data_IF_103942517579
#
_entry.id   IF_103942517579
#
_cell.length_a   1.000
_cell.length_b   1.000
_cell.length_c   1.000
_cell.angle_alpha   90.00
_cell.angle_beta   90.00
_cell.angle_gamma   90.00
#
_symmetry.space_group_name_H-M   'P 1'
#
loop_
_entity.id
_entity.type
_entity.pdbx_description
1 polymer ?
#
# COMPACT_ATOMS: atom_id res chain seq x y z
N UNK A 1 -33.16 -7.56 -16.80
CA UNK A 1 -33.33 -7.88 -15.68
C UNK A 1 -34.32 -9.28 -15.24
N UNK A 2 -33.21 -10.42 -14.18
CA UNK A 2 -33.60 -11.39 -14.21
C UNK A 2 -33.74 -11.61 -12.66
N UNK A 3 -34.88 -12.41 -12.19
CA UNK A 3 -34.79 -12.70 -10.76
C UNK A 3 -34.78 -14.24 -10.92
N UNK A 4 -33.72 -15.07 -10.03
CA UNK A 4 -34.00 -16.55 -10.00
C UNK A 4 -35.04 -17.21 -8.67
N UNK A 5 -35.37 -17.88 -8.98
CA UNK A 5 -36.13 -18.73 -8.12
C UNK A 5 -35.69 -18.81 -6.48
N UNK A 6 -34.66 -18.79 -6.76
CA UNK A 6 -33.69 -18.72 -5.39
C UNK A 6 -33.51 -17.14 -4.67
N UNK A 7 -33.92 -16.05 -5.45
CA UNK A 7 -33.99 -14.64 -5.04
C UNK A 7 -33.04 -13.95 -5.75
N UNK A 8 -31.88 -14.70 -6.08
CA UNK A 8 -30.69 -14.02 -6.72
C UNK A 8 -31.14 -12.84 -8.31
N UNK A 9 -30.53 -12.13 -8.37
CA UNK A 9 -30.99 -10.82 -9.23
C UNK A 9 -29.97 -11.10 -9.98
N UNK A 10 -30.03 -10.55 -11.79
CA UNK A 10 -29.75 -10.48 -12.65
C UNK A 10 -29.73 -9.14 -13.46
N UNK A 11 -28.58 -8.38 -13.41
CA UNK A 11 -28.84 -7.37 -14.52
C UNK A 11 -27.84 -7.16 -15.75
N UNK A 12 -28.31 -7.86 -16.64
CA UNK A 12 -27.62 -7.92 -18.19
C UNK A 12 -27.17 -9.12 -18.43
N UNK A 13 -27.92 -10.12 -17.49
CA UNK A 13 -27.39 -11.53 -17.20
C UNK A 13 -28.83 -12.22 -16.98
N UNK A 14 -29.05 -13.72 -17.25
CA UNK A 14 -30.21 -14.27 -16.98
C UNK A 14 -29.53 -15.83 -16.07
N UNK A 15 -28.06 -15.63 -16.04
CA UNK A 15 -27.39 -16.59 -14.84
C UNK A 15 -26.65 -15.76 -13.56
N UNK A 16 -27.11 -15.21 -12.66
CA UNK A 16 -26.22 -14.61 -12.20
C UNK A 16 -25.50 -15.15 -11.17
N UNK A 17 -25.19 -16.65 -11.45
CA UNK A 17 -24.16 -17.57 -10.78
C UNK A 17 -24.12 -17.92 -9.64
N UNK A 18 -23.29 -17.70 -8.54
CA UNK A 18 -22.82 -17.50 -7.26
C UNK A 18 -23.57 -16.28 -6.62
N UNK A 19 -23.46 -15.49 -7.40
CA UNK A 19 -23.76 -13.88 -6.58
C UNK A 19 -25.43 -13.73 -6.47
N UNK A 20 -25.73 -13.09 -5.49
CA UNK A 20 -26.88 -12.65 -5.06
C UNK A 20 -27.54 -11.32 -5.84
N UNK A 21 -26.58 -10.80 -6.57
CA UNK A 21 -26.75 -9.32 -7.57
C UNK A 21 -25.63 -9.38 -8.52
N UNK A 22 -25.85 -9.78 -9.85
CA UNK A 22 -24.89 -9.89 -10.63
C UNK A 22 -25.35 -8.62 -11.62
N UNK A 23 -23.98 -7.87 -12.07
CA UNK A 23 -24.61 -6.78 -13.09
C UNK A 23 -23.02 -7.28 -14.21
N UNK A 24 -23.81 -7.34 -15.40
CA UNK A 24 -22.93 -7.93 -16.60
C UNK A 24 -22.79 -6.07 -17.38
N UNK A 25 -22.34 -5.00 -16.79
CA UNK A 25 -21.96 -3.99 -16.66
C UNK A 25 -21.38 -3.04 -15.56
N UNK A 26 -21.45 -1.54 -16.10
CA UNK A 26 -20.73 -0.81 -15.04
C UNK A 26 -22.08 -0.24 -14.17
N UNK A 27 -21.50 -0.32 -13.02
CA UNK A 27 -22.69 0.19 -11.60
C UNK A 27 -22.42 1.44 -11.39
N UNK A 28 -23.36 2.46 -11.34
CA UNK A 28 -23.27 4.12 -10.91
C UNK A 28 -24.00 4.08 -10.07
N UNK A 29 -23.50 4.51 -8.65
CA UNK A 29 -23.83 4.55 -7.41
C UNK A 29 -23.07 6.04 -6.90
N UNK A 30 -24.25 7.03 -6.00
CA UNK A 30 -23.83 7.92 -5.20
C UNK A 30 -22.34 7.72 -4.10
N UNK A 31 -22.50 6.10 -3.12
CA UNK A 31 -21.67 5.77 -2.32
C UNK A 31 -21.99 4.13 -2.39
N UNK A 32 -21.12 3.33 -2.35
CA UNK A 32 -20.88 1.84 -1.80
C UNK A 32 -19.87 1.66 -0.29
N UNK A 33 -20.82 1.10 0.70
CA UNK A 33 -20.30 1.17 1.65
C UNK A 33 -20.51 -0.74 1.58
N UNK A 34 -18.60 -1.14 1.88
CA UNK A 34 -18.35 -2.49 1.84
C UNK A 34 -18.34 -2.64 3.38
N UNK A 35 -18.61 -3.35 4.58
CA UNK A 35 -18.36 -4.24 5.46
C UNK A 35 -17.81 -5.04 5.43
N UNK A 36 -16.83 -5.02 5.72
CA UNK A 36 -15.85 -6.42 5.73
C UNK A 36 -15.36 -6.82 7.32
N UNK A 37 -14.94 -7.83 8.03
CA UNK A 37 -14.90 -8.29 8.89
C UNK A 37 -13.49 -7.76 9.44
N UNK A 38 -12.19 -7.76 8.85
CA UNK A 38 -10.61 -7.34 8.35
C UNK A 38 -10.02 -6.15 7.71
N UNK A 39 -10.25 -5.22 9.04
CA UNK A 39 -9.77 -3.82 8.39
C UNK A 39 -8.04 -4.11 8.66
N UNK A 40 -7.33 -3.63 8.29
CA UNK A 40 -5.52 -3.83 7.71
C UNK A 40 -4.96 -2.85 9.35
N UNK A 41 -5.52 -2.64 10.08
CA UNK A 41 -5.56 -1.50 11.52
C UNK A 41 -4.83 -2.83 12.24
N UNK A 42 -3.01 -3.18 11.46
CA UNK A 42 -2.16 -3.94 12.58
C UNK A 42 -0.92 -3.78 12.08
N UNK A 43 -0.47 -2.90 11.17
CA UNK A 43 0.93 -2.10 10.57
C UNK A 43 1.65 -1.74 11.69
N UNK A 44 0.63 -0.35 12.36
CA UNK A 44 1.37 0.41 13.44
C UNK A 44 1.41 -0.42 14.63
N UNK A 45 1.12 -1.48 15.33
CA UNK A 45 0.95 -2.39 16.43
C UNK A 45 2.37 -2.86 16.81
N UNK A 46 2.68 -2.75 17.99
CA UNK A 46 4.20 -3.83 18.80
C UNK A 46 4.22 -4.67 18.07
N UNK A 47 5.16 -4.89 17.52
CA UNK A 47 5.36 -6.67 16.79
C UNK A 47 5.34 -6.71 15.01
N UNK A 48 5.01 -5.84 14.71
CA UNK A 48 4.85 -5.87 13.32
C UNK A 48 5.95 -5.71 12.40
N UNK A 49 6.31 -6.81 11.79
CA UNK A 49 7.51 -6.96 10.80
C UNK A 49 7.37 -6.47 9.43
N UNK A 50 7.88 -5.04 9.52
CA UNK A 50 8.23 -4.46 8.28
C UNK A 50 9.00 -4.97 7.35
N UNK A 51 9.01 -5.40 6.12
CA UNK A 51 9.96 -6.28 5.44
C UNK A 51 10.85 -5.36 5.13
N UNK A 52 11.88 -5.92 5.13
CA UNK A 52 13.51 -4.76 4.29
C UNK A 52 12.93 -4.46 3.10
N UNK A 53 13.18 -3.36 2.83
CA UNK A 53 12.99 -2.25 1.29
C UNK A 53 14.08 -3.23 0.09
N UNK A 54 15.44 -3.64 0.88
CA UNK A 54 15.64 -4.87 -0.01
C UNK A 54 14.90 -6.33 -0.49
N UNK A 55 14.42 -6.41 0.23
CA UNK A 55 13.39 -7.80 -0.10
C UNK A 55 12.25 -7.44 -0.56
N UNK A 56 11.64 -6.36 -0.73
CA UNK A 56 10.93 -5.96 -1.58
C UNK A 56 11.09 -5.62 -2.61
N UNK A 57 12.35 -4.85 -3.02
CA UNK A 57 13.33 -4.68 -4.65
C UNK A 57 13.24 -5.83 -5.17
N UNK A 58 13.88 -6.80 -4.73
CA UNK A 58 13.92 -8.61 -5.13
C UNK A 58 12.77 -8.63 -5.53
N UNK A 59 11.74 -9.02 -4.35
CA UNK A 59 10.34 -9.58 -4.93
C UNK A 59 9.70 -8.53 -6.16
N UNK A 60 9.87 -7.20 -6.17
CA UNK A 60 9.21 -6.74 -7.30
C UNK A 60 10.21 -6.63 -8.63
N UNK A 61 11.58 -6.74 -8.57
CA UNK A 61 12.45 -6.87 -10.03
C UNK A 61 11.35 -8.91 -10.31
N UNK A 62 11.33 -9.47 -9.13
CA UNK A 62 10.95 -11.06 -9.98
C UNK A 62 9.45 -10.84 -10.54
N UNK A 63 8.74 -10.76 -9.31
CA UNK A 63 7.07 -10.52 -9.69
C UNK A 63 6.55 -9.65 -10.50
N UNK A 64 7.10 -8.51 -10.69
CA UNK A 64 6.54 -6.90 -11.41
C UNK A 64 4.94 -6.75 -10.42
N UNK A 65 5.18 -6.96 -9.55
CA UNK A 65 4.15 -6.19 -8.65
C UNK A 65 4.68 -6.39 -6.94
N UNK A 66 4.06 -6.06 -5.61
CA UNK A 66 4.59 -5.50 -4.40
C UNK A 66 3.70 -6.90 -3.55
N UNK A 67 4.67 -7.02 -3.00
CA UNK A 67 4.07 -8.60 -1.88
C UNK A 67 2.47 -8.22 -1.33
N UNK A 68 1.39 -9.16 -1.51
CA UNK A 68 0.21 -9.32 -1.25
C UNK A 68 -0.69 -8.63 -1.84
N UNK A 69 -0.22 -7.95 -2.71
CA UNK A 69 -0.98 -7.50 -4.17
C UNK A 69 -1.07 -8.71 -5.01
N UNK A 70 -2.04 -8.68 -5.39
CA UNK A 70 -2.45 -9.49 -6.72
C UNK A 70 -1.83 -9.50 -8.37
N UNK A 71 -1.04 -10.57 -8.37
CA UNK A 71 -0.95 -10.02 -9.98
C UNK A 71 -1.84 -9.61 -10.83
N UNK A 72 -1.55 -8.95 -12.09
CA UNK A 72 -2.20 -8.76 -13.25
C UNK A 72 -2.79 -10.30 -13.67
N UNK A 73 -1.90 -11.02 -14.11
CA UNK A 73 -2.72 -12.16 -14.37
C UNK A 73 -3.78 -13.26 -13.47
N UNK A 74 -3.90 -12.31 -11.61
CA UNK A 74 -5.01 -13.05 -11.18
C UNK A 74 -5.72 -12.24 -10.80
N UNK A 75 -5.86 -10.87 -11.39
CA UNK A 75 -6.93 -9.93 -11.59
C UNK A 75 -7.16 -9.78 -12.89
N UNK A 76 -7.03 -10.88 -13.99
CA UNK A 76 -7.62 -10.95 -14.98
C UNK A 76 -8.65 -12.19 -15.25
N UNK A 77 -7.79 -13.28 -14.04
CA UNK A 77 -8.58 -14.50 -14.13
C UNK A 77 -9.59 -14.61 -13.03
N UNK A 78 -9.25 -13.79 -12.05
CA UNK A 78 -10.54 -14.06 -11.02
C UNK A 78 -10.89 -12.46 -10.48
N UNK A 79 -10.71 -11.48 -10.69
CA UNK A 79 -11.03 -10.10 -10.36
C UNK A 79 -10.66 -9.96 -9.35
N UNK A 80 -11.31 -8.65 -8.71
CA UNK A 80 -10.68 -8.03 -7.35
C UNK A 80 -12.38 -8.02 -6.48
N UNK A 81 -11.84 -8.59 -5.14
CA UNK A 81 -12.80 -7.61 -4.48
C UNK A 81 -12.42 -6.41 -4.05
N UNK A 82 -13.26 -5.28 -3.76
CA UNK A 82 -13.35 -4.06 -3.56
C UNK A 82 -12.87 -4.04 -2.24
N UNK A 83 -13.75 -4.40 -1.46
CA UNK A 83 -13.26 -4.24 0.32
C UNK A 83 -11.57 -4.97 0.40
N UNK A 84 -11.99 -6.31 0.32
CA UNK A 84 -10.16 -6.66 0.13
C UNK A 84 -9.14 -5.92 -0.01
N UNK A 85 -9.06 -5.46 -1.50
CA UNK A 85 -7.54 -4.42 -2.02
C UNK A 85 -7.61 -3.62 -1.55
N UNK A 86 -9.16 -2.67 -1.17
CA UNK A 86 -9.19 -1.37 -0.03
C UNK A 86 -8.57 -1.78 1.03
N UNK A 87 -8.51 -2.48 1.62
CA UNK A 87 -7.60 -2.93 3.09
C UNK A 87 -6.32 -2.93 2.82
N UNK A 88 -5.78 -4.13 1.59
CA UNK A 88 -4.19 -4.39 1.08
C UNK A 88 -3.91 -3.09 0.75
N UNK A 89 -4.16 -2.17 0.10
CA UNK A 89 -3.85 -0.61 -0.33
C UNK A 89 -3.03 -0.18 1.02
N UNK A 90 -4.39 0.08 2.01
CA UNK A 90 -4.12 0.62 3.41
C UNK A 90 -2.86 0.33 3.78
N UNK A 91 -2.84 -0.89 3.87
CA UNK A 91 -1.83 -1.76 4.19
C UNK A 91 -0.60 -1.37 3.77
N UNK A 92 -0.87 -1.26 2.39
CA UNK A 92 0.78 -0.91 2.08
C UNK A 92 0.79 0.71 1.97
N UNK A 93 0.52 1.60 2.39
CA UNK A 93 0.01 2.82 2.46
C UNK A 93 0.48 2.85 3.87
N UNK A 94 0.46 2.39 4.71
CA UNK A 94 1.20 2.24 6.25
C UNK A 94 2.49 1.67 6.25
N UNK A 95 2.71 0.65 5.46
CA UNK A 95 4.16 0.20 5.43
C UNK A 95 4.66 1.20 4.48
N UNK A 96 4.41 2.11 3.63
CA UNK A 96 4.97 3.28 3.18
C UNK A 96 5.48 4.22 4.10
N UNK A 97 4.34 4.51 5.04
CA UNK A 97 5.07 5.66 6.12
C UNK A 97 5.82 5.10 6.96
N UNK A 98 5.79 4.03 6.95
CA UNK A 98 6.70 3.65 7.97
C UNK A 98 8.34 3.35 7.74
N UNK A 99 8.37 3.20 6.09
CA UNK A 99 9.74 3.56 5.37
C UNK A 99 10.43 5.06 5.29
N UNK A 100 9.15 6.08 4.94
CA UNK A 100 9.30 7.31 5.11
C UNK A 100 9.86 7.88 6.27
N UNK A 101 9.40 7.51 8.04
CA UNK A 101 9.49 7.58 8.86
C UNK A 101 10.87 7.14 9.12
N UNK A 102 11.56 5.94 8.73
CA UNK A 102 12.86 5.22 8.68
C UNK A 102 14.20 6.33 8.27
N UNK A 103 13.42 6.42 6.72
CA UNK A 103 14.08 6.99 5.84
C UNK A 103 14.54 8.55 6.54
N UNK A 104 13.37 9.39 7.04
CA UNK A 104 13.78 10.60 7.73
C UNK A 104 14.39 10.45 8.75
N UNK A 105 14.29 9.63 9.52
CA UNK A 105 15.01 9.12 10.79
C UNK A 105 16.91 9.38 10.08
N UNK A 106 17.07 8.90 9.27
CA UNK A 106 18.35 8.47 8.75
C UNK A 106 19.23 10.00 7.85
N UNK A 107 17.90 10.23 6.97
CA UNK A 107 18.46 11.96 6.62
C UNK A 107 19.05 13.03 7.61
N UNK A 108 17.70 13.05 8.54
CA UNK A 108 18.56 13.56 9.70
C UNK A 108 19.92 13.50 10.58
N UNK A 109 20.36 11.88 10.90
CA UNK A 109 21.61 11.59 11.26
C UNK A 109 22.65 11.90 10.46
N UNK A 110 22.44 11.73 8.96
CA UNK A 110 23.60 12.31 8.16
C UNK A 110 23.91 13.88 8.44
N UNK A 111 22.57 14.44 7.96
CA UNK A 111 22.47 16.12 8.35
C UNK A 111 23.54 16.39 9.67
N UNK A 112 23.19 15.65 10.69
CA UNK A 112 23.61 16.06 11.76
C UNK A 112 25.02 16.03 11.88
N UNK A 113 25.60 14.91 11.14
CA UNK A 113 27.26 14.12 10.93
C UNK A 113 27.86 15.16 10.21
N UNK A 114 27.10 15.76 8.94
CA UNK A 114 27.62 16.73 7.92
C UNK A 114 27.93 18.26 7.96
N UNK A 115 27.25 18.45 9.60
CA UNK A 115 27.47 19.97 10.04
C UNK A 115 28.71 20.51 9.95
N UNK A 116 29.25 21.45 9.15
CA UNK A 116 31.03 21.66 9.46
C UNK A 116 31.07 21.96 11.36
N UNK A 117 32.35 21.58 11.73
CA UNK A 117 32.68 21.94 13.06
C UNK A 117 33.37 22.93 12.21
N UNK A 118 33.14 24.23 12.87
CA UNK A 118 33.70 25.50 13.19
C UNK A 118 34.83 25.24 13.38
N UNK A 119 35.86 25.32 11.80
CA UNK A 119 37.34 25.80 12.46
C UNK A 119 37.47 26.81 13.20
N UNK A 120 38.31 26.89 14.46
CA UNK A 120 37.94 28.18 15.14
C UNK A 120 38.79 29.50 14.47
N UNK A 121 38.52 30.20 14.46
CA UNK A 121 39.08 31.84 13.57
C UNK A 121 39.87 32.08 15.13
N UNK A 122 40.98 31.59 14.99
CA UNK A 122 42.07 31.89 16.16
C UNK A 122 43.31 31.49 16.02
N UNK A 123 43.63 30.76 14.94
CA UNK A 123 45.33 30.05 15.07
C UNK A 123 46.11 31.10 13.77
N UNK A 124 45.22 32.47 13.00
CA UNK A 124 46.04 33.36 12.11
C UNK A 124 46.59 34.55 12.99
N UNK A 125 47.71 34.49 13.98
CA UNK A 125 48.10 35.55 13.93
C UNK A 125 49.60 35.19 14.23
N UNK A 126 50.34 36.35 13.59
CA UNK A 126 51.92 36.30 13.69
C UNK A 126 52.70 35.37 12.44
N UNK A 127 52.29 36.17 11.22
CA UNK A 127 53.91 36.61 11.04
C UNK A 127 53.94 37.86 9.40
N UNK A 128 53.51 38.75 9.73
CA UNK A 128 54.53 39.40 8.69
C UNK A 128 54.85 41.18 9.27
N UNK A 129 55.98 41.42 9.46
CA UNK A 129 56.97 41.90 9.70
C UNK A 129 56.67 43.27 8.20
#
# INVERSE_FOLDING_TARGET
>A
MTISATGSVGIGTTSPGAYKLAVEGKIGAREVEVKTGSWADFVFKPGYQLRPLSEVASFVATHQHLPEIPSEADVKANGIGLGEMNAKLLQKIEELTLYVIQQQKRIERLEATNKPKHIRKGDFKLHQR
#
